data_IF_290294540181
#
_entry.id   IF_290294540181
#
_cell.length_a   1.000
_cell.length_b   1.000
_cell.length_c   1.000
_cell.angle_alpha   90.00
_cell.angle_beta   90.00
_cell.angle_gamma   90.00
#
_symmetry.space_group_name_H-M   'P 1'
#
loop_
_entity.id
_entity.type
_entity.pdbx_description
1 polymer ?
#
# COMPACT_ATOMS: atom_id res chain seq x y z
N UNK A 1 -1.48 -16.73 -20.20
CA UNK A 1 0.01 -16.97 -19.91
C UNK A 1 0.28 -16.27 -18.28
N UNK A 2 0.74 -17.62 -17.68
CA UNK A 2 1.15 -17.16 -16.05
C UNK A 2 1.94 -16.05 -16.37
N UNK A 3 1.59 -15.44 -15.24
CA UNK A 3 2.88 -13.98 -15.66
C UNK A 3 4.35 -13.76 -14.49
N UNK A 4 4.96 -13.53 -15.48
CA UNK A 4 6.63 -14.17 -14.16
C UNK A 4 6.76 -13.04 -13.15
N UNK A 5 7.59 -13.49 -12.67
CA UNK A 5 8.01 -12.78 -11.28
C UNK A 5 9.03 -11.60 -11.29
N UNK A 6 8.21 -10.46 -10.88
CA UNK A 6 8.71 -9.00 -11.15
C UNK A 6 10.09 -9.07 -10.43
N UNK A 7 9.41 -9.72 -8.48
CA UNK A 7 10.41 -9.74 -7.46
C UNK A 7 9.76 -11.34 -6.72
N UNK A 8 11.14 -12.39 -6.55
CA UNK A 8 11.26 -13.10 -5.97
C UNK A 8 12.10 -13.01 -5.02
N UNK A 9 11.22 -13.54 -3.61
CA UNK A 9 11.89 -13.47 -2.49
C UNK A 9 11.55 -14.72 -1.48
N UNK A 10 12.79 -15.47 -1.24
CA UNK A 10 12.79 -16.85 -0.24
C UNK A 10 13.56 -16.37 0.93
N UNK A 11 13.04 -16.71 2.03
CA UNK A 11 13.80 -16.89 2.99
C UNK A 11 14.36 -15.76 3.93
N UNK A 12 14.20 -14.64 3.34
CA UNK A 12 14.83 -13.23 3.44
C UNK A 12 14.97 -12.99 5.13
N UNK A 13 16.20 -12.64 5.95
CA UNK A 13 16.04 -12.78 7.28
C UNK A 13 16.84 -11.03 6.92
N UNK A 14 16.64 -10.25 7.71
CA UNK A 14 17.03 -9.35 8.54
C UNK A 14 17.51 -9.29 10.27
N UNK A 15 17.96 -9.43 10.55
CA UNK A 15 18.31 -8.69 12.31
C UNK A 15 19.48 -7.84 12.25
N UNK A 16 19.36 -6.76 13.54
CA UNK A 16 19.73 -5.46 13.71
C UNK A 16 20.19 -5.82 14.98
N UNK A 17 21.87 -6.28 15.52
CA UNK A 17 22.20 -6.39 16.80
C UNK A 17 22.41 -4.83 17.15
N UNK A 18 22.03 -4.60 18.25
CA UNK A 18 23.16 -3.65 19.24
C UNK A 18 24.02 -3.84 20.29
N UNK A 19 25.02 -3.09 19.89
CA UNK A 19 25.89 -4.02 21.07
C UNK A 19 25.81 -4.22 22.88
N UNK A 20 24.80 -3.77 23.18
CA UNK A 20 23.98 -3.31 24.80
C UNK A 20 22.58 -4.11 24.40
N UNK A 21 21.79 -5.00 23.70
CA UNK A 21 20.27 -4.63 23.49
C UNK A 21 20.24 -5.91 22.74
N UNK A 22 19.00 -6.82 22.77
CA UNK A 22 18.24 -7.65 22.43
C UNK A 22 18.28 -7.36 20.67
N UNK A 23 18.79 -8.70 20.28
CA UNK A 23 18.49 -8.83 18.55
C UNK A 23 16.96 -8.16 17.94
N UNK A 24 16.84 -7.79 16.78
CA UNK A 24 16.02 -7.24 16.75
C UNK A 24 15.83 -7.85 15.19
N UNK A 25 14.96 -9.24 14.92
CA UNK A 25 14.60 -9.41 14.07
C UNK A 25 13.50 -8.42 12.78
N UNK A 26 14.54 -7.82 11.68
CA UNK A 26 13.32 -6.90 11.56
C UNK A 26 12.81 -7.45 10.16
N UNK A 27 13.18 -8.30 9.83
CA UNK A 27 12.69 -9.27 8.58
C UNK A 27 12.80 -10.64 9.14
N UNK A 28 11.96 -11.92 9.05
CA UNK A 28 12.15 -13.40 9.88
C UNK A 28 11.52 -14.04 8.75
N UNK A 29 12.50 -14.69 8.03
CA UNK A 29 11.95 -16.27 6.91
C UNK A 29 10.98 -15.19 5.68
N UNK A 30 10.96 -14.10 5.16
CA UNK A 30 9.90 -13.62 4.74
C UNK A 30 10.09 -14.34 2.93
N UNK A 31 8.83 -14.53 2.70
CA UNK A 31 8.87 -15.27 1.27
C UNK A 31 7.36 -14.40 0.96
N UNK A 32 8.29 -14.00 -0.18
CA UNK A 32 7.24 -13.51 -1.35
C UNK A 32 7.48 -12.94 -2.63
N UNK A 33 6.56 -13.11 -3.51
CA UNK A 33 6.42 -13.15 -4.87
C UNK A 33 5.22 -11.78 -5.67
N UNK A 34 5.95 -11.26 -6.06
CA UNK A 34 5.80 -9.95 -7.34
C UNK A 34 5.28 -10.07 -8.41
N UNK A 35 3.99 -10.33 -9.38
CA UNK A 35 3.74 -10.98 -10.93
C UNK A 35 4.60 -9.38 -11.70
N UNK A 36 4.95 -9.46 -12.78
CA UNK A 36 5.06 -8.49 -13.49
C UNK A 36 3.42 -7.59 -13.78
N UNK A 37 3.94 -6.27 -13.80
CA UNK A 37 2.38 -5.24 -14.50
C UNK A 37 1.20 -5.55 -13.13
N UNK A 38 1.74 -5.84 -11.73
CA UNK A 38 0.72 -5.56 -11.08
C UNK A 38 1.06 -4.33 -9.89
N UNK A 39 0.17 -4.03 -9.60
CA UNK A 39 0.21 -2.99 -8.10
C UNK A 39 -0.03 -3.82 -7.34
N UNK A 40 1.31 -4.14 -6.00
CA UNK A 40 1.36 -4.80 -5.34
C UNK A 40 1.50 -4.01 -3.83
N UNK A 41 0.34 -4.07 -2.82
CA UNK A 41 0.73 -3.52 -1.53
C UNK A 41 1.96 -4.69 -0.66
N UNK A 42 2.57 -3.46 0.04
CA UNK A 42 3.27 -4.04 1.35
C UNK A 42 2.82 -3.41 2.55
N UNK A 43 1.66 -4.20 3.64
CA UNK A 43 0.81 -3.60 4.43
C UNK A 43 1.59 -3.81 5.75
N UNK A 44 1.71 -2.70 6.76
CA UNK A 44 1.75 -2.85 7.93
C UNK A 44 1.93 -1.65 8.73
N UNK A 45 1.80 -1.53 10.23
CA UNK A 45 2.25 -0.73 11.31
C UNK A 45 4.03 -0.28 10.77
N UNK A 46 3.96 0.95 11.60
CA UNK A 46 5.36 1.38 11.91
C UNK A 46 6.45 0.29 12.81
N UNK A 47 7.49 -0.44 11.91
CA UNK A 47 8.41 -1.01 12.53
C UNK A 47 7.93 -2.34 12.12
N UNK A 48 7.10 -2.67 11.34
CA UNK A 48 6.57 -4.32 10.84
C UNK A 48 7.85 -4.90 9.86
N UNK A 49 8.87 -3.69 9.28
CA UNK A 49 9.66 -4.27 8.07
C UNK A 49 9.92 -4.08 7.02
N UNK A 50 9.22 -2.89 6.49
CA UNK A 50 8.65 -2.05 5.16
C UNK A 50 10.10 -1.58 4.53
N UNK A 51 10.46 -0.88 5.35
CA UNK A 51 11.54 0.15 5.31
C UNK A 51 12.95 -0.86 5.10
N UNK A 52 12.77 -1.69 5.78
CA UNK A 52 13.92 -2.50 5.80
C UNK A 52 13.90 -3.23 4.84
N UNK A 53 12.83 -3.72 4.32
CA UNK A 53 12.54 -4.78 2.82
C UNK A 53 13.37 -3.62 1.80
N UNK A 54 12.78 -2.63 2.01
CA UNK A 54 13.13 -1.72 0.96
C UNK A 54 14.54 -1.45 0.95
N UNK A 55 15.08 -0.78 1.74
CA UNK A 55 16.44 -0.76 1.99
C UNK A 55 17.32 -1.48 1.73
N UNK A 56 16.91 -3.58 1.69
CA UNK A 56 17.39 -4.36 0.90
C UNK A 56 17.36 -4.52 -0.40
N UNK A 57 16.05 -3.88 -0.92
CA UNK A 57 15.60 -3.88 -1.83
C UNK A 57 16.93 -2.85 -3.05
N UNK A 58 17.50 -1.50 -1.97
CA UNK A 58 18.15 -0.43 -2.82
C UNK A 58 20.02 -0.77 -2.70
N UNK A 59 20.08 -1.74 -1.74
CA UNK A 59 20.84 -2.14 -1.81
C UNK A 59 22.32 -2.00 -0.87
N UNK A 60 20.96 -0.67 0.03
CA UNK A 60 21.50 0.02 1.16
C UNK A 60 21.93 -0.60 2.71
N UNK A 61 21.00 -1.90 2.57
CA UNK A 61 21.12 -2.74 3.83
C UNK A 61 21.22 -4.18 2.93
N UNK A 62 22.43 -4.45 4.06
CA UNK A 62 22.90 -6.27 3.52
C UNK A 62 21.81 -6.93 4.64
N UNK A 63 21.25 -7.79 3.88
CA UNK A 63 20.47 -8.87 4.66
C UNK A 63 21.63 -10.41 5.46
N UNK A 64 20.50 -10.67 6.24
CA UNK A 64 21.63 -11.90 6.82
C UNK A 64 21.08 -12.81 5.99
N UNK A 65 20.30 -13.34 5.46
CA UNK A 65 20.20 -14.67 4.93
C UNK A 65 18.84 -14.76 4.11
N UNK A 66 18.32 -15.79 2.91
CA UNK A 66 17.38 -15.92 2.00
C UNK A 66 18.09 -15.57 0.58
N UNK A 67 17.43 -15.32 -0.44
CA UNK A 67 17.35 -15.26 -1.70
C UNK A 67 16.55 -14.01 -2.06
N UNK A 68 17.19 -13.06 -2.59
CA UNK A 68 16.10 -11.64 -3.50
C UNK A 68 16.29 -11.78 -4.97
N UNK A 69 15.43 -12.05 -6.23
CA UNK A 69 15.61 -11.92 -7.43
C UNK A 69 14.85 -10.87 -7.84
N UNK A 70 15.18 -10.06 -8.62
CA UNK A 70 14.35 -8.81 -9.05
C UNK A 70 15.38 -8.58 -11.05
N UNK A 71 13.37 -8.75 -11.55
CA UNK A 71 13.43 -8.98 -12.97
C UNK A 71 14.56 -10.45 -13.17
N UNK A 72 14.69 -11.23 -12.47
CA UNK A 72 15.21 -12.34 -12.87
C UNK A 72 16.73 -12.39 -12.34
N UNK A 73 17.49 -11.47 -11.85
CA UNK A 73 18.48 -10.79 -11.63
C UNK A 73 18.66 -10.96 -9.69
N UNK A 74 19.51 -12.08 -9.74
CA UNK A 74 20.09 -12.02 -8.00
C UNK A 74 20.54 -10.86 -7.11
N UNK A 75 20.05 -10.72 -6.25
CA UNK A 75 20.61 -9.03 -6.06
C UNK A 75 22.21 -9.10 -5.11
N UNK A 76 22.80 -10.55 -4.70
CA UNK A 76 23.84 -10.74 -4.29
C UNK A 76 25.04 -10.75 -5.54
N UNK A 77 24.83 -11.71 -6.20
CA UNK A 77 25.63 -11.75 -7.59
C UNK A 77 25.71 -10.39 -8.39
N UNK A 78 24.11 -9.85 -8.84
CA UNK A 78 23.80 -9.09 -10.10
C UNK A 78 23.57 -7.38 -9.35
N UNK A 79 23.70 -7.47 -8.39
CA UNK A 79 23.59 -5.55 -7.58
C UNK A 79 23.04 -4.58 -8.56
N UNK A 80 24.31 -3.93 -9.61
CA UNK A 80 24.18 -2.89 -10.43
C UNK A 80 22.60 -3.53 -11.74
N UNK A 81 22.35 -4.73 -11.70
CA UNK A 81 21.12 -5.29 -12.87
C UNK A 81 20.11 -4.16 -11.54
N UNK A 82 19.85 -5.11 -10.63
CA UNK A 82 18.98 -5.47 -9.52
C UNK A 82 18.68 -3.52 -9.59
N UNK A 83 19.83 -2.55 -8.94
CA UNK A 83 19.00 -1.31 -9.00
C UNK A 83 19.04 -0.81 -10.46
N UNK A 84 19.04 -1.43 -11.65
CA UNK A 84 18.66 -0.57 -12.85
C UNK A 84 17.71 -0.97 -13.22
N UNK A 85 16.92 -1.75 -12.43
CA UNK A 85 15.47 -3.02 -12.63
C UNK A 85 14.64 -2.08 -11.45
N UNK A 86 14.98 -1.37 -10.60
CA UNK A 86 13.99 -0.52 -9.81
C UNK A 86 14.31 0.62 -9.84
N UNK A 87 13.07 1.50 -9.60
CA UNK A 87 13.19 2.71 -9.12
C UNK A 87 12.80 2.80 -7.81
N UNK A 88 12.92 4.02 -6.80
CA UNK A 88 12.78 3.90 -5.21
C UNK A 88 12.18 5.23 -4.92
N UNK A 89 11.04 5.49 -4.57
CA UNK A 89 10.55 6.79 -4.37
C UNK A 89 10.45 6.67 -3.05
N UNK A 90 11.68 7.79 -2.16
CA UNK A 90 11.68 7.28 -0.35
C UNK A 90 10.11 8.36 0.22
N UNK A 91 9.89 7.78 1.28
CA UNK A 91 8.78 8.48 2.66
C UNK A 91 9.35 10.04 2.14
N UNK A 92 10.72 10.35 2.57
CA UNK A 92 10.93 11.71 2.52
C UNK A 92 11.21 12.58 1.57
N UNK A 93 10.47 13.49 1.47
CA UNK A 93 10.92 14.68 0.19
C UNK A 93 12.30 14.85 0.26
N UNK A 94 13.83 14.46 0.11
CA UNK A 94 15.20 14.60 -0.38
C UNK A 94 15.47 15.21 -1.77
N UNK A 95 15.24 16.56 -2.17
CA UNK A 95 15.50 16.91 -3.07
C UNK A 95 16.11 18.31 -3.02
N UNK A 96 17.76 18.65 -4.02
CA UNK A 96 18.07 20.08 -3.82
C UNK A 96 17.53 20.83 -4.34
N UNK A 97 17.41 21.82 -3.26
CA UNK A 97 16.71 22.99 -3.27
C UNK A 97 17.30 24.28 -4.62
N UNK A 98 18.39 23.91 -5.15
CA UNK A 98 18.87 24.81 -5.77
C UNK A 98 18.97 24.51 -7.27
N UNK A 99 18.72 23.15 -7.61
CA UNK A 99 18.57 22.77 -9.03
C UNK A 99 17.08 22.74 -9.43
N UNK A 100 16.51 22.85 -10.65
CA UNK A 100 15.55 22.76 -11.22
C UNK A 100 14.76 21.60 -11.31
N UNK A 101 13.79 21.41 -11.91
CA UNK A 101 13.15 19.76 -12.14
C UNK A 101 14.20 18.90 -13.22
N UNK A 102 14.17 19.99 -14.46
CA UNK A 102 14.95 19.57 -15.58
C UNK A 102 16.35 19.06 -15.28
N UNK A 103 17.36 19.94 -14.53
CA UNK A 103 18.24 19.88 -14.09
C UNK A 103 18.61 18.37 -13.08
N UNK A 104 17.73 18.44 -12.05
CA UNK A 104 17.82 17.12 -11.25
C UNK A 104 17.71 15.64 -11.97
N UNK A 105 16.73 16.02 -13.35
CA UNK A 105 16.19 14.59 -13.82
C UNK A 105 17.68 14.12 -14.76
N UNK A 106 17.93 15.46 -15.23
CA UNK A 106 19.52 15.04 -16.09
C UNK A 106 20.99 14.53 -15.39
N UNK A 107 20.96 14.98 -14.03
CA UNK A 107 22.03 14.43 -13.62
C UNK A 107 21.56 12.60 -13.21
N UNK A 108 20.35 12.98 -12.77
CA UNK A 108 19.99 11.20 -12.41
C UNK A 108 20.24 10.58 -13.68
N UNK A 109 19.82 11.06 -14.36
CA UNK A 109 20.50 9.87 -15.76
C UNK A 109 21.80 9.57 -16.23
N UNK A 110 22.27 10.64 -16.15
CA UNK A 110 24.23 10.79 -15.95
C UNK A 110 24.64 9.66 -14.93
N UNK A 111 23.89 9.55 -13.37
CA UNK A 111 24.23 8.78 -12.61
C UNK A 111 23.92 7.32 -13.14
N UNK A 112 23.02 7.18 -13.68
CA UNK A 112 22.47 5.62 -14.65
C UNK A 112 23.49 5.41 -15.80
N UNK A 113 24.53 6.52 -16.55
CA UNK A 113 25.43 6.35 -17.61
C UNK A 113 24.49 6.60 -18.85
N UNK A 114 23.23 7.06 -18.71
CA UNK A 114 22.24 7.56 -19.95
C UNK A 114 22.83 8.63 -20.80
N UNK A 115 23.39 8.12 -22.10
CA UNK A 115 23.87 9.11 -23.04
C UNK A 115 22.35 10.19 -22.98
N UNK A 116 23.39 12.09 -23.42
CA UNK A 116 22.31 12.65 -23.37
C UNK A 116 21.09 12.42 -24.46
N UNK A 117 21.75 11.80 -25.70
CA UNK A 117 20.80 11.60 -26.63
C UNK A 117 19.67 10.26 -26.25
N UNK A 118 19.77 9.83 -25.66
CA UNK A 118 18.95 8.55 -24.70
C UNK A 118 18.24 9.32 -23.90
N UNK A 119 18.35 10.50 -23.05
CA UNK A 119 17.24 10.40 -21.96
C UNK A 119 16.05 10.94 -22.29
N UNK A 120 15.19 11.11 -21.42
CA UNK A 120 13.52 11.19 -21.42
C UNK A 120 13.26 11.95 -20.90
N UNK A 121 14.05 13.04 -20.18
CA UNK A 121 13.80 13.73 -19.22
C UNK A 121 12.54 15.05 -19.23
N UNK A 122 11.90 15.47 -20.89
CA UNK A 122 10.90 16.27 -20.97
C UNK A 122 9.51 15.25 -20.99
N UNK A 123 9.76 14.03 -21.81
CA UNK A 123 8.96 13.02 -21.66
C UNK A 123 8.53 12.87 -20.06
N UNK A 124 9.26 12.84 -19.08
CA UNK A 124 8.76 12.38 -17.99
C UNK A 124 8.17 13.55 -17.20
N UNK A 125 8.89 14.97 -17.63
CA UNK A 125 8.27 16.15 -16.88
C UNK A 125 6.76 15.87 -17.35
N UNK A 126 6.53 15.72 -18.64
CA UNK A 126 5.32 15.47 -19.15
C UNK A 126 4.39 14.72 -18.33
N UNK A 127 4.98 13.52 -18.40
CA UNK A 127 4.31 12.44 -17.63
C UNK A 127 3.30 12.39 -15.93
N UNK A 128 4.68 13.15 -15.42
CA UNK A 128 3.95 13.66 -13.86
C UNK A 128 3.66 15.30 -13.81
N UNK A 129 3.49 16.01 -15.08
CA UNK A 129 2.88 17.47 -14.99
C UNK A 129 3.62 18.35 -14.46
N UNK A 130 5.19 18.35 -15.12
CA UNK A 130 6.33 19.72 -14.15
C UNK A 130 6.67 20.07 -15.61
N UNK A 131 6.30 19.99 -16.75
CA UNK A 131 6.53 21.13 -17.77
C UNK A 131 6.64 22.09 -17.87
N UNK A 132 6.13 22.90 -17.09
CA UNK A 132 5.68 24.35 -16.93
C UNK A 132 6.87 24.66 -15.59
N UNK A 133 7.16 23.91 -14.55
CA UNK A 133 7.96 23.98 -13.89
C UNK A 133 9.64 23.78 -14.12
N UNK A 134 9.65 23.11 -15.20
CA UNK A 134 10.81 22.41 -15.42
C UNK A 134 12.53 23.30 -15.03
N UNK A 135 12.42 24.31 -15.47
CA UNK A 135 13.14 25.04 -14.89
C UNK A 135 12.82 26.49 -14.31
N UNK A 136 12.32 25.96 -12.54
CA UNK A 136 11.97 26.65 -12.02
C UNK A 136 12.93 25.55 -10.99
N UNK A 137 13.38 26.57 -9.90
CA UNK A 137 14.10 26.08 -8.35
C UNK A 137 13.05 25.14 -8.24
N UNK A 138 13.78 23.58 -7.39
CA UNK A 138 13.11 23.13 -6.84
C UNK A 138 12.39 23.08 -5.39
N UNK A 139 13.08 24.18 -4.55
CA UNK A 139 12.07 25.16 -3.46
C UNK A 139 11.21 25.97 -3.72
N UNK A 140 10.93 26.30 -5.36
CA UNK A 140 9.50 26.80 -5.28
C UNK A 140 8.31 25.80 -5.55
N UNK A 141 8.46 25.04 -6.05
CA UNK A 141 7.75 23.41 -5.77
C UNK A 141 6.78 23.20 -4.56
N UNK A 142 5.33 22.96 -4.60
CA UNK A 142 4.66 23.10 -3.90
C UNK A 142 5.46 21.45 -3.35
N UNK A 143 4.23 20.63 -2.22
CA UNK A 143 4.37 19.72 -2.06
C UNK A 143 4.14 18.26 -2.55
N UNK A 144 3.01 18.53 -3.09
CA UNK A 144 2.86 17.67 -4.33
C UNK A 144 3.98 17.46 -5.46
N UNK A 145 4.30 18.80 -5.98
CA UNK A 145 4.76 18.85 -6.89
C UNK A 145 6.49 18.04 -6.80
N UNK A 146 6.65 18.47 -5.38
CA UNK A 146 7.85 17.48 -5.35
C UNK A 146 8.03 16.09 -5.17
N UNK A 147 6.80 15.71 -4.52
CA UNK A 147 6.21 14.18 -4.96
C UNK A 147 6.58 13.76 -5.85
N UNK A 148 5.64 14.44 -7.44
CA UNK A 148 5.90 13.82 -8.45
C UNK A 148 7.41 14.19 -9.39
N UNK A 149 8.17 15.18 -8.76
CA UNK A 149 9.50 15.07 -8.82
C UNK A 149 10.11 14.09 -8.64
N UNK A 150 9.92 13.24 -7.36
CA UNK A 150 10.35 12.08 -7.21
C UNK A 150 10.36 10.77 -7.58
N UNK A 151 9.19 10.54 -8.04
CA UNK A 151 8.76 10.01 -8.99
C UNK A 151 9.32 9.77 -10.24
N UNK A 152 9.30 10.99 -11.16
CA UNK A 152 10.03 11.19 -12.46
C UNK A 152 11.54 11.04 -12.17
N UNK A 153 12.11 11.29 -10.99
CA UNK A 153 13.43 10.43 -10.48
C UNK A 153 13.57 9.53 -10.31
N UNK A 154 12.96 8.84 -9.76
CA UNK A 154 13.17 6.60 -9.86
C UNK A 154 12.68 6.47 -11.38
N UNK A 155 12.18 7.53 -12.46
CA UNK A 155 11.64 6.45 -13.63
C UNK A 155 13.06 7.17 -14.54
N UNK A 156 13.79 7.86 -14.57
CA UNK A 156 14.41 8.50 -15.43
C UNK A 156 15.31 7.42 -16.73
N UNK A 157 15.67 6.02 -15.59
CA UNK A 157 16.42 4.81 -16.32
C UNK A 157 14.96 3.76 -16.60
N UNK A 158 14.17 4.30 -16.92
CA UNK A 158 13.31 3.35 -17.22
C UNK A 158 13.11 1.79 -16.56
N UNK A 159 12.62 1.66 -15.02
CA UNK A 159 12.77 0.57 -14.31
C UNK A 159 11.43 0.05 -14.58
N UNK A 160 11.30 -1.35 -14.98
CA UNK A 160 10.56 -2.37 -15.33
C UNK A 160 9.60 -2.36 -13.28
N UNK A 161 10.20 -2.24 -12.60
CA UNK A 161 9.61 -1.94 -11.41
C UNK A 161 9.84 -0.51 -10.19
N UNK A 162 8.05 -0.17 -9.78
CA UNK A 162 8.35 1.24 -9.05
C UNK A 162 7.98 0.84 -7.39
N UNK A 163 9.20 1.05 -6.58
CA UNK A 163 8.85 0.98 -5.04
C UNK A 163 8.47 2.56 -4.94
N UNK A 164 7.24 2.52 -4.33
CA UNK A 164 6.61 3.61 -3.53
C UNK A 164 6.42 3.31 -1.73
N UNK A 165 7.66 4.20 -1.29
CA UNK A 165 7.72 4.54 0.31
C UNK A 165 6.80 5.03 0.86
N UNK A 166 5.55 4.98 1.24
CA UNK A 166 4.34 5.41 1.96
C UNK A 166 4.09 7.13 1.07
N UNK A 167 4.31 6.66 -0.02
CA UNK A 167 4.08 8.15 -1.05
C UNK A 167 3.16 9.32 -0.45
N UNK A 168 1.92 8.98 -0.18
CA UNK A 168 1.21 9.96 0.30
C UNK A 168 0.98 10.40 2.06
N UNK A 169 1.99 9.58 2.73
CA UNK A 169 2.17 10.59 4.05
C UNK A 169 1.96 11.83 3.95
N UNK A 170 1.28 12.65 4.76
CA UNK A 170 1.44 13.98 4.86
C UNK A 170 0.81 14.87 3.45
N UNK A 171 -0.20 14.38 2.68
CA UNK A 171 -0.45 14.87 1.80
C UNK A 171 -1.76 14.91 1.70
N UNK A 172 -2.41 15.90 1.20
CA UNK A 172 -4.20 16.13 1.38
C UNK A 172 -4.41 15.52 0.50
N UNK A 173 -5.67 15.35 0.11
CA UNK A 173 -6.78 14.30 -0.62
C UNK A 173 -6.61 14.75 -1.95
N UNK A 174 -6.47 15.71 -2.38
CA UNK A 174 -6.86 16.20 -4.11
C UNK A 174 -4.95 16.02 -4.61
N UNK A 175 -4.60 16.16 -3.95
CA UNK A 175 -2.86 15.79 -4.01
C UNK A 175 -2.51 14.32 -4.06
N UNK A 176 -3.29 13.48 -3.45
CA UNK A 176 -3.04 12.29 -3.25
C UNK A 176 -3.60 11.58 -4.46
N UNK A 177 -4.69 11.89 -4.95
CA UNK A 177 -6.16 11.72 -5.82
C UNK A 177 -4.71 11.60 -7.44
N UNK A 178 -4.05 12.77 -7.35
CA UNK A 178 -3.30 13.10 -8.66
C UNK A 178 -2.05 11.99 -9.11
N UNK A 179 -1.76 11.68 -7.52
CA UNK A 179 -0.70 10.70 -7.18
C UNK A 179 -1.33 9.60 -8.06
N UNK A 180 -1.84 9.23 -7.24
CA UNK A 180 -2.49 8.08 -7.51
C UNK A 180 -2.41 7.83 -9.25
N UNK A 181 -3.56 9.01 -9.88
CA UNK A 181 -3.92 8.78 -10.88
C UNK A 181 -2.76 8.80 -11.77
N UNK A 182 -0.81 9.24 -11.80
CA UNK A 182 0.08 9.00 -12.00
C UNK A 182 0.03 7.54 -12.05
N UNK A 183 0.49 7.24 -10.99
CA UNK A 183 0.64 5.96 -10.45
C UNK A 183 0.18 4.80 -11.02
N UNK A 184 -1.11 4.71 -11.25
CA UNK A 184 -2.21 3.83 -12.68
C UNK A 184 -1.98 4.24 -13.62
N UNK A 185 -1.55 5.30 -14.30
CA UNK A 185 -1.34 5.41 -15.56
C UNK A 185 0.19 5.16 -16.15
N UNK A 186 1.31 4.52 -14.59
CA UNK A 186 2.26 4.20 -15.02
C UNK A 186 2.65 2.59 -15.29
N UNK A 187 1.38 2.27 -14.31
CA UNK A 187 0.89 0.21 -14.42
C UNK A 187 0.23 0.33 -15.42
N UNK A 188 -0.69 1.19 -16.00
CA UNK A 188 -1.02 0.78 -17.70
C UNK A 188 -0.06 0.63 -18.28
N UNK A 189 0.92 1.43 -18.35
CA UNK A 189 2.18 1.24 -19.47
C UNK A 189 3.22 -0.02 -19.29
N UNK A 190 2.68 -0.69 -18.41
CA UNK A 190 3.73 -2.08 -17.79
C UNK A 190 4.21 -2.08 -16.89
N UNK A 191 4.64 -0.79 -15.88
CA UNK A 191 5.46 -1.00 -14.52
C UNK A 191 5.10 -1.41 -13.98
N UNK A 192 5.65 -2.02 -13.00
CA UNK A 192 5.33 -3.01 -11.94
C UNK A 192 5.39 -1.96 -10.66
N UNK A 193 4.32 -2.29 -9.71
CA UNK A 193 4.17 -0.82 -8.43
C UNK A 193 4.68 -1.82 -7.66
N UNK A 194 5.20 -1.81 -6.60
CA UNK A 194 5.36 -1.80 -5.07
C UNK A 194 5.16 -1.09 -4.19
N UNK A 195 3.79 -0.69 -3.26
CA UNK A 195 3.45 0.35 -2.59
C UNK A 195 3.39 0.20 -1.09
N UNK A 196 4.28 0.22 -0.41
CA UNK A 196 4.06 0.53 1.11
C UNK A 196 3.51 1.65 1.49
N UNK A 197 2.53 1.03 2.62
CA UNK A 197 1.46 2.37 3.51
C UNK A 197 1.46 1.61 4.61
N UNK A 198 1.12 2.25 5.54
CA UNK A 198 -0.19 1.95 7.09
C UNK A 198 -1.36 2.49 6.35
N UNK A 199 -1.71 2.83 5.94
CA UNK A 199 -3.39 3.24 4.95
C UNK A 199 -3.76 2.37 4.69
N UNK A 200 -4.77 1.57 5.30
CA UNK A 200 -5.04 0.55 4.91
C UNK A 200 -6.52 0.96 3.66
N UNK A 201 -7.56 1.86 3.53
CA UNK A 201 -7.85 2.30 2.35
C UNK A 201 -6.98 2.68 1.36
N UNK A 202 -5.74 3.30 1.37
CA UNK A 202 -4.89 3.19 0.22
C UNK A 202 -4.28 1.93 -0.47
N UNK A 203 -4.09 0.85 0.76
CA UNK A 203 -3.74 -0.76 -0.40
C UNK A 203 -4.89 -1.03 -0.99
N UNK A 204 -6.57 -0.89 -0.39
CA UNK A 204 -7.20 -1.61 -0.72
C UNK A 204 -8.04 -0.88 -2.27
N UNK A 205 -7.82 0.48 -2.25
CA UNK A 205 -8.17 1.05 -3.65
C UNK A 205 -7.24 0.63 -4.75
N UNK A 206 -5.70 0.66 -4.29
CA UNK A 206 -4.89 0.64 -5.31
C UNK A 206 -4.15 -0.83 -5.62
N UNK A 207 -4.32 -1.77 -4.69
CA UNK A 207 -3.26 -2.83 -5.16
C UNK A 207 -4.43 -4.13 -5.12
N UNK A 208 -3.98 -4.98 -5.97
CA UNK A 208 -4.62 -6.05 -6.50
C UNK A 208 -4.55 -7.34 -5.58
N UNK A 209 -3.09 -7.24 -4.75
CA UNK A 209 -3.15 -8.37 -3.88
C UNK A 209 -2.15 -7.32 -2.66
N UNK A 210 -1.97 -8.25 -1.95
CA UNK A 210 -1.51 -7.25 -0.61
C UNK A 210 -0.45 -8.47 0.01
N UNK A 211 0.43 -8.28 0.94
CA UNK A 211 1.30 -8.70 1.80
C UNK A 211 1.49 -7.84 2.72
N UNK A 212 0.07 -8.84 4.07
CA UNK A 212 0.61 -7.81 5.33
C UNK A 212 1.37 -8.19 6.36
N UNK A 213 2.48 -7.19 6.55
CA UNK A 213 4.06 -7.36 7.57
C UNK A 213 2.94 -6.92 9.01
N UNK A 214 3.49 -8.10 9.91
CA UNK A 214 3.95 -7.49 11.66
C UNK A 214 5.09 -7.96 12.15
N UNK A 215 6.12 -7.54 13.10
CA UNK A 215 7.28 -7.73 13.48
C UNK A 215 8.12 -8.71 12.31
N UNK A 216 8.02 -7.84 11.67
CA UNK A 216 8.90 -8.58 10.73
C UNK A 216 8.63 -9.92 10.04
N UNK A 217 7.54 -10.20 10.67
CA UNK A 217 6.81 -11.67 9.56
C UNK A 217 5.35 -11.26 8.73
N UNK A 218 5.49 -11.98 7.47
CA UNK A 218 4.68 -12.55 6.89
C UNK A 218 3.09 -12.79 7.53
N UNK A 219 2.33 -11.95 7.76
CA UNK A 219 1.14 -12.72 8.19
C UNK A 219 0.55 -13.45 7.27
N UNK A 220 -0.33 -12.34 6.24
CA UNK A 220 -1.30 -12.87 5.01
C UNK A 220 -0.47 -12.67 3.90
N UNK A 221 -1.04 -13.25 2.60
CA UNK A 221 -0.29 -12.58 1.34
C UNK A 221 -1.80 -13.32 0.79
N UNK A 222 -2.64 -12.08 0.15
CA UNK A 222 -3.70 -12.34 -1.02
C UNK A 222 -4.17 -11.73 -1.45
N UNK A 223 -5.05 -11.71 -2.71
CA UNK A 223 -5.97 -10.69 -3.44
C UNK A 223 -6.39 -9.68 -2.33
N UNK A 224 -6.65 -8.64 -3.10
CA UNK A 224 -7.44 -7.40 -2.13
C UNK A 224 -9.12 -8.17 -1.78
N UNK A 225 -9.51 -8.70 -2.90
CA UNK A 225 -10.97 -9.34 -3.05
C UNK A 225 -10.89 -10.14 -1.73
N UNK A 226 -9.71 -11.67 -1.76
CA UNK A 226 -9.96 -12.60 -0.90
C UNK A 226 -9.49 -12.28 0.76
N UNK A 227 -8.80 -10.90 1.02
CA UNK A 227 -8.93 -10.52 2.30
C UNK A 227 -10.26 -9.76 2.15
N UNK A 228 -10.67 -9.31 1.77
CA UNK A 228 -12.00 -8.10 2.16
C UNK A 228 -13.04 -9.69 2.42
N UNK A 229 -13.42 -10.47 1.53
CA UNK A 229 -14.00 -11.71 1.79
C UNK A 229 -14.01 -12.54 2.85
N UNK A 230 -12.94 -12.27 3.44
CA UNK A 230 -12.32 -13.19 4.84
C UNK A 230 -12.99 -12.45 6.00
N UNK A 231 -13.41 -11.42 5.81
CA UNK A 231 -14.00 -10.42 6.58
C UNK A 231 -15.83 -11.46 7.24
N UNK A 232 -15.68 -12.41 8.19
CA UNK A 232 -16.87 -13.09 8.62
C UNK A 232 -17.80 -12.37 9.08
N UNK A 233 -17.84 -10.98 9.35
CA UNK A 233 -18.57 -10.42 10.24
C UNK A 233 -18.94 -9.26 9.25
N UNK A 234 -20.60 -8.87 9.19
CA UNK A 234 -20.81 -7.75 8.24
C UNK A 234 -21.82 -6.55 9.43
N UNK A 235 -21.76 -5.27 9.25
CA UNK A 235 -22.36 -4.41 10.24
C UNK A 235 -23.38 -3.55 9.31
N UNK A 236 -24.59 -3.32 9.99
CA UNK A 236 -25.89 -3.36 9.44
C UNK A 236 -26.30 -2.04 10.32
N UNK A 237 -25.76 -0.63 9.77
CA UNK A 237 -26.73 0.46 10.94
C UNK A 237 -28.24 0.85 10.35
N UNK A 238 -29.25 0.67 11.11
CA UNK A 238 -30.69 1.20 10.71
C UNK A 238 -30.83 2.26 11.83
N UNK A 239 -31.84 3.72 11.30
CA UNK A 239 -32.03 4.34 11.44
C UNK A 239 -33.55 4.48 11.91
N UNK A 240 -34.31 4.43 13.31
CA UNK A 240 -35.31 4.23 13.63
C UNK A 240 -36.15 4.89 14.03
N UNK A 241 -37.60 4.75 14.11
CA UNK A 241 -38.42 6.01 14.80
C UNK A 241 -37.58 6.30 16.57
N UNK A 242 -37.76 4.91 16.75
CA UNK A 242 -37.64 5.04 18.40
C UNK A 242 -36.51 3.95 18.61
N UNK A 243 -35.41 3.96 19.48
CA UNK A 243 -35.00 2.28 20.10
C UNK A 243 -35.56 1.86 21.03
N UNK A 244 -35.97 0.31 20.44
CA UNK A 244 -36.37 -0.40 21.21
C UNK A 244 -35.64 -1.84 21.75
N UNK A 245 -35.16 -2.17 23.13
CA UNK A 245 -34.19 -3.57 22.86
C UNK A 245 -35.05 -4.63 22.28
N UNK A 246 -33.93 -5.45 21.45
CA UNK A 246 -34.37 -6.55 20.97
C UNK A 246 -34.06 -7.88 21.76
N UNK A 247 -34.66 -8.42 22.34
CA UNK A 247 -33.80 -9.02 23.61
C UNK A 247 -32.83 -10.32 22.51
N UNK A 248 -31.99 -10.51 22.69
CA UNK A 248 -30.52 -11.11 22.70
C UNK A 248 -30.42 -12.56 22.57
N UNK A 249 -31.40 -13.41 23.36
CA UNK A 249 -31.68 -14.87 23.41
C UNK A 249 -31.98 -15.41 22.71
N UNK A 250 -32.30 -15.26 21.66
CA UNK A 250 -33.11 -15.72 20.24
C UNK A 250 -32.14 -15.86 19.30
N UNK A 251 -30.74 -14.76 19.49
CA UNK A 251 -30.23 -14.14 18.18
C UNK A 251 -28.72 -15.09 17.88
N UNK A 252 -28.27 -16.39 18.32
CA UNK A 252 -27.38 -16.56 17.97
C UNK A 252 -26.47 -16.14 16.70
N UNK A 253 -25.58 -15.50 16.92
CA UNK A 253 -24.46 -15.07 16.12
C UNK A 253 -25.04 -13.35 15.41
N UNK A 254 -26.17 -12.61 15.76
CA UNK A 254 -26.21 -11.27 15.90
C UNK A 254 -26.60 -10.51 17.35
N UNK A 255 -25.09 -9.65 17.12
CA UNK A 255 -25.31 -8.36 18.19
C UNK A 255 -25.96 -7.30 17.79
N UNK A 256 -26.92 -6.69 18.13
CA UNK A 256 -27.44 -5.56 18.71
C UNK A 256 -26.37 -4.66 19.91
N UNK A 257 -26.18 -3.37 19.06
CA UNK A 257 -25.21 -2.43 19.99
C UNK A 257 -26.87 -0.99 19.70
N UNK A 258 -27.19 -0.35 20.61
CA UNK A 258 -28.00 0.74 20.50
C UNK A 258 -27.46 2.18 20.95
N UNK A 259 -27.64 3.23 20.08
CA UNK A 259 -26.81 4.60 19.96
C UNK A 259 -28.18 5.47 20.38
N UNK A 260 -27.59 6.60 21.10
CA UNK A 260 -28.65 7.51 21.72
C UNK A 260 -29.41 8.17 20.46
N UNK A 261 -28.90 8.38 19.43
CA UNK A 261 -29.63 9.26 18.36
C UNK A 261 -30.29 8.42 17.11
N UNK A 262 -31.67 6.92 17.53
CA UNK A 262 -32.39 6.42 17.27
C UNK A 262 -31.74 5.48 16.14
N UNK A 263 -30.34 5.13 16.37
CA UNK A 263 -29.42 4.31 15.43
C UNK A 263 -29.44 2.80 16.60
N UNK A 264 -29.64 1.72 15.22
CA UNK A 264 -29.29 0.37 15.74
C UNK A 264 -28.22 -0.05 14.95
N UNK A 265 -27.55 -0.55 15.78
CA UNK A 265 -26.17 -1.21 14.91
C UNK A 265 -26.42 -2.99 14.95
N UNK A 266 -26.35 -3.52 14.21
CA UNK A 266 -26.22 -5.16 13.98
C UNK A 266 -25.44 -5.81 13.43
N UNK A 267 -24.90 -6.52 14.46
CA UNK A 267 -22.89 -7.20 13.79
C UNK A 267 -23.59 -8.70 13.58
N UNK A 268 -23.44 -9.07 12.56
CA UNK A 268 -24.17 -10.46 12.38
C UNK A 268 -22.76 -11.75 11.47
N UNK A 269 -22.86 -12.55 11.42
CA UNK A 269 -22.06 -13.53 10.30
C UNK A 269 -22.43 -13.61 9.28
N UNK A 270 -22.30 -13.04 7.74
CA UNK A 270 -22.58 -13.06 6.56
C UNK A 270 -23.16 -14.27 6.13
N UNK A 271 -22.36 -15.44 6.73
CA UNK A 271 -22.79 -17.01 5.83
C UNK A 271 -23.79 -17.75 6.54
N UNK A 272 -24.36 -16.94 7.84
CA UNK A 272 -25.27 -17.75 9.11
C UNK A 272 -26.76 -16.71 9.06
N UNK A 273 -26.76 -15.54 8.40
CA UNK A 273 -27.99 -14.65 8.63
C UNK A 273 -28.09 -13.83 7.37
N UNK A 274 -29.38 -13.79 7.00
CA UNK A 274 -29.72 -12.99 5.83
C UNK A 274 -30.54 -11.27 6.28
N UNK A 275 -30.16 -10.60 5.32
CA UNK A 275 -30.58 -9.07 5.99
C UNK A 275 -32.40 -9.05 6.21
N UNK A 276 -32.42 -10.02 5.81
CA UNK A 276 -34.13 -9.93 5.58
C UNK A 276 -34.84 -10.02 7.24
N UNK A 277 -33.94 -11.33 8.13
CA UNK A 277 -34.11 -11.84 9.07
C UNK A 277 -34.12 -10.77 10.40
N UNK A 278 -32.62 -9.87 9.89
CA UNK A 278 -32.20 -8.69 10.68
C UNK A 278 -33.47 -7.62 10.52
N UNK A 279 -33.87 -7.59 9.34
CA UNK A 279 -34.97 -6.33 9.29
C UNK A 279 -36.62 -7.08 9.95
N UNK A 280 -36.96 -7.97 10.03
CA UNK A 280 -38.18 -8.47 10.71
C UNK A 280 -38.01 -8.38 11.37
N UNK A 281 -37.32 -8.57 12.43
CA UNK A 281 -36.57 -8.44 13.57
C UNK A 281 -36.78 -7.23 14.35
N UNK A 282 -36.35 -6.08 14.17
CA UNK A 282 -36.16 -4.65 14.09
C UNK A 282 -37.91 -4.06 13.94
N UNK A 283 -37.90 -4.83 12.95
CA UNK A 283 -39.98 -4.51 12.61
C UNK A 283 -40.98 -4.99 13.64
N UNK A 284 -40.84 -6.62 13.64
CA UNK A 284 -41.41 -7.29 15.09
C UNK A 284 -41.23 -6.57 16.21
N UNK A 285 -40.33 -5.55 16.85
CA UNK A 285 -39.81 -4.81 17.85
C UNK A 285 -40.90 -4.04 17.91
N UNK A 286 -41.43 -3.22 17.00
CA UNK A 286 -42.48 -2.43 16.80
C UNK A 286 -41.60 -0.97 16.61
N UNK A 287 -40.43 -1.38 15.85
CA UNK A 287 -39.43 -0.13 15.37
C UNK A 287 -39.72 -0.08 13.74
N UNK A 288 -39.63 1.53 13.37
CA UNK A 288 -40.11 1.50 11.76
C UNK A 288 -38.29 2.10 11.42
N UNK A 289 -38.07 1.74 10.08
CA UNK A 289 -36.91 1.78 9.89
C UNK A 289 -37.13 2.66 8.55
N UNK A 290 -36.32 4.15 9.03
CA UNK A 290 -36.31 5.01 8.01
C UNK A 290 -34.92 5.26 7.17
N UNK A 291 -34.13 4.66 7.48
CA UNK A 291 -32.91 4.16 6.67
C UNK A 291 -31.84 3.30 7.45
N UNK A 292 -31.12 2.56 6.54
CA UNK A 292 -30.42 1.31 6.16
C UNK A 292 -29.13 1.82 5.63
N UNK A 293 -27.95 1.72 6.42
CA UNK A 293 -26.20 1.91 5.61
C UNK A 293 -25.40 0.79 6.05
N UNK A 294 -24.83 -0.10 5.09
CA UNK A 294 -24.16 -1.10 5.51
C UNK A 294 -22.90 -0.92 5.23
N UNK A 295 -22.63 -1.60 6.43
CA UNK A 295 -20.30 -1.11 6.58
C UNK A 295 -20.07 -2.43 6.24
N UNK A 296 -19.35 -3.08 5.27
CA UNK A 296 -18.80 -4.25 4.59
C UNK A 296 -17.54 -4.80 5.35
N UNK A 297 -17.05 -3.65 5.88
CA UNK A 297 -16.17 -4.13 6.52
C UNK A 297 -14.66 -3.43 5.76
N UNK A 298 -13.93 -3.08 5.56
CA UNK A 298 -12.64 -2.59 5.26
C UNK A 298 -11.55 -3.70 5.89
N UNK A 299 -10.14 -3.27 4.66
CA UNK A 299 -8.78 -4.37 5.16
C UNK A 299 -8.36 -3.77 7.05
N UNK A 300 -8.43 -2.59 7.12
CA UNK A 300 -8.42 -2.66 8.87
C UNK A 300 -8.68 -3.14 9.93
N UNK A 301 -10.40 -4.04 9.40
CA UNK A 301 -10.85 -4.96 10.27
C UNK A 301 -10.15 -6.30 9.63
N UNK A 302 -9.69 -6.50 8.37
CA UNK A 302 -9.34 -8.04 8.60
C UNK A 302 -7.60 -7.70 9.23
N UNK A 303 -6.86 -6.64 9.47
CA UNK A 303 -5.73 -6.48 9.93
C UNK A 303 -6.23 -7.02 11.32
N UNK A 304 -6.82 -5.94 11.81
CA UNK A 304 -6.77 -6.07 13.33
C UNK A 304 -7.35 -7.76 13.86
N UNK A 305 -8.02 -8.02 12.38
CA UNK A 305 -8.29 -9.37 12.93
C UNK A 305 -6.99 -10.77 12.97
N UNK A 306 -6.25 -10.20 12.41
CA UNK A 306 -5.14 -11.04 12.16
C UNK A 306 -3.79 -10.51 12.96
N UNK A 307 -3.92 -9.50 13.32
CA UNK A 307 -2.57 -9.30 14.81
C UNK A 307 -3.55 -8.99 15.77
N UNK A 308 -4.29 -9.45 16.24
CA UNK A 308 -4.86 -9.68 17.91
C UNK A 308 -4.67 -11.14 17.84
N UNK A 309 -3.97 -11.82 17.28
CA UNK A 309 -3.88 -13.29 17.13
C UNK A 309 -2.48 -13.39 18.34
#
# INVERSE_FOLDING_TARGET
MDKKNALKVEKLTKIYSKKSSKEIKAINNLNLEVKEGEIFGLLGPNGAGKTTFINILAGTVIKNSGSVKVWGYDLDQNPRQVRSSIGIVPQEVNLDAFFSPKKLLELQAGLYGIPEKDRITDTILKLVSLEKQADSYARSLSGGMKRRLLIAKAMVHRPPILVLDEPTAGVDVELRQNLWNNVKLLNKQGVTIILTTHLMYEAEEMCSRIAILNKGNLVKLDTTNNLLDSIKTKKIIFKVNKVISIDSKNLAGIKFTYKTNNEITALYERKKHKIDEIINKIKNAGMEIYDISTDEGNLEDVFIDLTKS
#
